data_IF_089498785659
#
_entry.id   IF_089498785659
#
_cell.length_a   1.000
_cell.length_b   1.000
_cell.length_c   1.000
_cell.angle_alpha   90.00
_cell.angle_beta   90.00
_cell.angle_gamma   90.00
#
_symmetry.space_group_name_H-M   'P 1'
#
loop_
_entity.id
_entity.type
_entity.pdbx_description
1 polymer ?
#
# COMPACT_ATOMS: atom_id res chain seq x y z
N UNK A 1 -2.60 7.83 -14.14
CA UNK A 1 -2.65 6.60 -13.40
C UNK A 1 -2.55 7.07 -11.70
N UNK A 2 -3.34 6.65 -11.06
CA UNK A 2 -3.27 6.93 -9.58
C UNK A 2 -2.45 5.40 -8.83
N UNK A 3 -1.53 6.07 -8.20
CA UNK A 3 -1.01 4.44 -7.58
C UNK A 3 -0.78 4.69 -5.81
N UNK A 4 -1.60 3.55 -5.06
CA UNK A 4 -0.97 3.64 -4.09
C UNK A 4 -0.47 2.60 -3.48
N UNK A 5 0.56 2.74 -2.60
CA UNK A 5 1.67 2.00 -2.17
C UNK A 5 0.80 1.93 -0.24
N UNK A 6 0.72 0.58 0.14
CA UNK A 6 0.60 0.23 1.23
C UNK A 6 1.74 -0.26 1.67
N UNK A 7 2.33 0.50 2.27
CA UNK A 7 4.04 0.00 2.84
C UNK A 7 4.39 -1.18 3.83
N UNK A 8 3.29 -1.08 4.85
CA UNK A 8 3.20 -1.95 5.71
C UNK A 8 2.93 -3.53 5.33
N UNK A 9 2.21 -3.54 4.16
CA UNK A 9 1.71 -4.99 3.62
C UNK A 9 2.26 -5.38 2.75
N UNK A 10 2.93 -4.51 1.96
CA UNK A 10 3.83 -4.16 0.73
C UNK A 10 2.33 -4.43 -0.57
N UNK A 11 1.71 -3.75 -0.14
CA UNK A 11 0.17 -3.86 -0.97
C UNK A 11 0.35 -2.56 -1.94
N UNK A 12 -0.04 -2.60 -3.26
CA UNK A 12 0.16 -2.19 -4.64
C UNK A 12 -1.32 -1.68 -4.90
N UNK A 13 -2.41 -0.53 -4.89
CA UNK A 13 -3.55 -0.17 -5.38
C UNK A 13 -3.45 0.79 -6.37
N UNK A 14 -3.93 -0.01 -7.49
CA UNK A 14 -3.72 0.76 -8.82
C UNK A 14 -5.66 0.06 -9.50
N UNK A 15 -5.87 0.91 -10.88
CA UNK A 15 -6.77 1.11 -11.11
C UNK A 15 -8.24 -0.08 -10.69
N UNK A 16 -8.08 0.33 -9.06
CA UNK A 16 -9.24 -0.27 -8.31
C UNK A 16 -8.97 -2.28 -8.44
N UNK A 17 -7.81 -2.27 -8.47
CA UNK A 17 -7.75 -3.77 -7.90
C UNK A 17 -5.90 -3.82 -7.34
N UNK A 18 -5.89 -4.90 -6.38
CA UNK A 18 -4.75 -4.82 -5.31
C UNK A 18 -4.02 -5.89 -5.80
N UNK A 19 -2.39 -5.87 -5.76
CA UNK A 19 -1.40 -6.86 -6.24
C UNK A 19 -0.64 -6.38 -4.81
N UNK A 20 -0.24 -7.71 -4.63
CA UNK A 20 1.28 -7.72 -3.89
C UNK A 20 2.19 -7.52 -4.64
N UNK A 21 3.51 -7.25 -3.88
CA UNK A 21 4.16 -6.53 -4.40
C UNK A 21 5.41 -7.33 -3.48
N UNK A 22 6.61 -7.55 -4.12
CA UNK A 22 7.77 -7.85 -3.53
C UNK A 22 8.80 -6.98 -3.21
N UNK A 23 9.33 -7.19 -1.96
CA UNK A 23 10.06 -5.96 -1.37
C UNK A 23 11.25 -5.81 -2.45
N UNK A 24 12.34 -5.08 -2.82
CA UNK A 24 13.35 -5.28 -2.77
C UNK A 24 14.66 -5.10 -2.00
N UNK A 25 15.30 -6.07 -1.58
CA UNK A 25 15.94 -5.66 -0.49
C UNK A 25 17.31 -5.36 -0.92
N UNK A 26 17.93 -4.35 0.01
CA UNK A 26 18.80 -3.04 -0.40
C UNK A 26 18.87 -2.42 -1.35
N UNK A 27 19.94 -1.60 -1.62
CA UNK A 27 19.95 -0.50 -2.63
C UNK A 27 20.40 -0.59 -3.85
N UNK A 28 19.18 -1.23 -4.93
CA UNK A 28 18.86 -1.50 -6.15
C UNK A 28 18.99 -0.03 -7.21
N UNK A 29 19.82 0.13 -8.32
CA UNK A 29 19.36 1.48 -8.83
C UNK A 29 18.22 1.37 -9.90
N UNK A 30 17.11 2.02 -9.27
CA UNK A 30 16.00 2.13 -10.14
C UNK A 30 15.61 3.15 -11.41
N UNK A 31 16.59 4.37 -11.28
CA UNK A 31 16.61 5.70 -12.29
C UNK A 31 16.78 6.68 -11.43
N UNK A 32 16.59 7.44 -12.09
CA UNK A 32 16.96 9.31 -11.89
C UNK A 32 15.72 9.84 -11.48
N UNK A 33 15.58 10.47 -10.32
CA UNK A 33 14.52 11.42 -9.45
C UNK A 33 14.80 12.96 -10.63
N UNK A 34 13.63 13.45 -10.95
CA UNK A 34 13.43 14.91 -10.94
C UNK A 34 14.81 15.73 -10.48
N UNK A 35 14.79 15.75 -9.20
CA UNK A 35 15.47 16.67 -8.28
C UNK A 35 16.98 16.38 -8.45
N UNK A 36 17.82 15.34 -9.42
CA UNK A 36 18.94 15.37 -9.79
C UNK A 36 19.56 13.87 -9.06
N UNK A 37 18.84 13.26 -7.63
CA UNK A 37 18.72 12.27 -6.82
C UNK A 37 18.42 10.96 -7.69
N UNK A 38 19.28 9.63 -7.27
CA UNK A 38 18.86 8.16 -7.53
C UNK A 38 17.89 7.66 -7.03
N UNK A 39 17.04 6.87 -7.89
CA UNK A 39 15.87 6.38 -6.99
C UNK A 39 16.02 5.20 -6.88
N UNK A 40 16.10 4.18 -5.73
CA UNK A 40 16.32 2.81 -5.42
C UNK A 40 15.24 2.36 -5.48
N UNK A 41 14.96 0.97 -5.53
CA UNK A 41 13.97 0.06 -5.81
C UNK A 41 13.46 -0.19 -4.43
N UNK A 42 12.19 -0.22 -4.13
CA UNK A 42 11.56 -0.63 -3.18
C UNK A 42 10.94 -2.29 -3.25
N UNK A 43 10.08 -1.87 -4.27
CA UNK A 43 9.31 -3.22 -4.58
C UNK A 43 9.05 -3.47 -6.12
N UNK A 44 8.29 -4.59 -6.53
CA UNK A 44 7.70 -4.94 -7.95
C UNK A 44 6.47 -5.67 -7.47
N UNK A 45 5.32 -5.36 -8.51
CA UNK A 45 4.84 -6.05 -8.89
C UNK A 45 4.51 -6.60 -10.35
N UNK A 46 5.14 -7.85 -10.42
CA UNK A 46 5.25 -9.10 -11.45
C UNK A 46 6.76 -8.22 -12.26
N UNK A 47 6.45 -8.30 -13.36
CA UNK A 47 7.40 -7.56 -14.28
C UNK A 47 6.55 -6.70 -14.63
N UNK A 48 5.51 -6.02 -14.42
CA UNK A 48 4.40 -4.93 -15.10
C UNK A 48 5.19 -3.52 -13.94
N UNK A 49 5.09 -3.70 -12.77
CA UNK A 49 5.63 -2.34 -12.23
C UNK A 49 6.77 -2.50 -11.35
N UNK A 50 7.33 -1.37 -11.26
CA UNK A 50 8.52 -1.00 -10.14
C UNK A 50 8.42 0.05 -9.23
N UNK A 51 8.32 0.01 -8.43
CA UNK A 51 8.12 1.37 -6.86
C UNK A 51 9.73 1.46 -6.57
N UNK A 52 10.29 2.68 -6.42
CA UNK A 52 11.33 3.31 -6.48
C UNK A 52 10.99 4.74 -5.78
N UNK A 53 12.12 4.82 -5.06
CA UNK A 53 11.86 5.91 -3.89
C UNK A 53 13.29 6.79 -3.68
N UNK A 54 13.27 8.26 -4.54
CA UNK A 54 14.20 9.11 -4.43
C UNK A 54 15.46 9.58 -3.13
N UNK A 55 16.36 8.96 -2.98
CA UNK A 55 17.02 8.92 -1.86
C UNK A 55 17.46 10.45 -1.21
N UNK A 56 17.22 11.44 -1.83
CA UNK A 56 17.24 12.88 -1.86
C UNK A 56 15.97 13.43 -1.35
N UNK A 57 14.99 13.42 -2.19
CA UNK A 57 13.62 14.29 -1.79
C UNK A 57 12.61 13.40 -1.30
N UNK A 58 12.75 12.09 -1.02
CA UNK A 58 12.14 10.92 -0.57
C UNK A 58 10.43 10.43 -1.68
N UNK A 59 10.63 11.23 -2.86
CA UNK A 59 9.51 11.06 -3.41
C UNK A 59 9.82 9.54 -4.26
N UNK A 60 8.13 8.80 -4.28
CA UNK A 60 7.69 7.75 -4.58
C UNK A 60 7.33 7.96 -5.78
N UNK A 61 8.31 7.22 -6.98
CA UNK A 61 7.24 7.26 -8.15
C UNK A 61 7.06 5.53 -8.47
N UNK A 62 6.41 4.86 -9.10
CA UNK A 62 6.12 3.89 -10.04
C UNK A 62 6.54 3.80 -11.33
N UNK A 63 7.42 2.73 -11.89
CA UNK A 63 7.98 2.80 -13.31
C UNK A 63 7.17 1.44 -13.79
N UNK A 64 5.99 1.44 -15.15
CA UNK A 64 4.91 1.09 -15.85
C UNK A 64 5.94 0.26 -16.65
N UNK A 65 5.65 -1.03 -16.81
CA UNK A 65 6.61 -1.76 -17.93
C UNK A 65 5.47 -2.63 -18.73
N UNK A 66 5.71 -3.01 -20.37
CA UNK A 66 5.16 -3.89 -21.04
C UNK A 66 5.87 -4.96 -21.12
N UNK A 67 6.23 -5.98 -20.62
CA UNK A 67 7.43 -7.09 -20.56
C UNK A 67 8.95 -6.03 -20.09
N UNK A 68 9.96 -6.09 -21.24
CA UNK A 68 10.99 -5.06 -21.21
C UNK A 68 11.27 -3.86 -21.65
N UNK A 69 9.42 -3.19 -22.03
CA UNK A 69 9.50 -1.98 -22.93
C UNK A 69 8.77 -0.88 -21.46
N UNK A 70 9.81 0.15 -20.94
CA UNK A 70 8.97 0.92 -20.27
C UNK A 70 8.09 1.79 -21.04
N UNK A 71 6.84 2.06 -20.11
CA UNK A 71 5.65 2.69 -20.74
C UNK A 71 5.58 3.89 -20.76
N UNK A 72 5.86 4.46 -18.81
CA UNK A 72 5.43 5.32 -18.36
C UNK A 72 6.05 5.54 -16.98
N UNK A 73 5.69 6.58 -16.39
CA UNK A 73 6.27 6.92 -14.84
C UNK A 73 5.13 7.34 -13.77
N UNK A 74 4.55 7.32 -12.64
CA UNK A 74 3.63 8.15 -12.18
C UNK A 74 4.34 8.36 -10.84
N UNK A 75 3.40 8.89 -9.95
CA UNK A 75 3.68 9.80 -8.81
C UNK A 75 3.40 8.61 -7.41
N UNK A 76 3.51 7.92 -7.00
CA UNK A 76 2.37 7.38 -5.53
C UNK A 76 2.34 8.00 -4.72
N UNK A 77 1.21 7.30 -3.82
CA UNK A 77 0.43 7.58 -2.53
C UNK A 77 1.45 6.77 -1.50
N UNK A 78 2.13 6.30 -1.14
CA UNK A 78 2.30 6.14 0.14
C UNK A 78 1.98 5.73 1.59
N UNK A 79 0.81 4.56 1.77
CA UNK A 79 0.29 4.68 3.24
C UNK A 79 1.35 3.99 4.33
N UNK A 80 1.97 4.58 4.67
CA UNK A 80 2.97 4.32 5.96
C UNK A 80 2.10 3.82 7.07
N UNK A 81 2.35 3.30 8.28
CA UNK A 81 1.91 2.76 9.45
C UNK A 81 1.17 4.17 10.09
N UNK A 82 1.82 5.26 10.19
CA UNK A 82 1.45 6.36 10.92
C UNK A 82 -0.04 6.72 10.03
N UNK A 83 -0.31 6.74 8.36
CA UNK A 83 -1.49 7.04 8.14
C UNK A 83 -2.86 6.02 8.23
N UNK A 84 -1.88 4.91 8.48
CA UNK A 84 -2.86 3.50 8.16
C UNK A 84 -4.44 3.64 8.77
N UNK A 85 -4.74 4.38 10.03
CA UNK A 85 -6.05 4.54 10.24
C UNK A 85 -6.96 5.69 9.64
N UNK A 86 -6.01 6.66 9.04
CA UNK A 86 -6.74 7.75 7.80
C UNK A 86 -7.37 6.88 6.72
N UNK A 87 -6.60 5.79 6.22
CA UNK A 87 -7.01 5.22 4.91
C UNK A 87 -7.88 4.60 5.00
N UNK A 88 -7.74 3.50 6.65
CA UNK A 88 -8.87 2.79 6.84
C UNK A 88 -10.25 3.33 6.83
N UNK A 89 -10.16 4.75 7.52
CA UNK A 89 -11.34 5.82 7.29
C UNK A 89 -11.94 5.95 6.07
N UNK A 90 -11.45 5.91 5.09
CA UNK A 90 -11.88 6.48 4.12
C UNK A 90 -12.25 5.58 3.17
N UNK A 91 -11.73 4.15 3.55
CA UNK A 91 -12.49 3.05 3.04
C UNK A 91 -13.66 2.11 3.30
N UNK A 92 -13.66 2.12 4.66
CA UNK A 92 -14.28 1.59 5.63
C UNK A 92 -15.64 2.52 5.94
N UNK A 93 -17.00 2.20 5.84
CA UNK A 93 -17.79 3.07 6.82
C UNK A 93 -17.59 2.90 8.27
N UNK A 94 -18.47 3.78 9.09
CA UNK A 94 -17.83 4.20 10.89
C UNK A 94 -18.20 2.98 11.63
N UNK A 95 -19.35 2.12 10.95
CA UNK A 95 -19.66 1.16 11.94
C UNK A 95 -18.74 -0.17 11.80
N UNK A 96 -18.18 -0.14 10.24
CA UNK A 96 -16.95 -0.95 9.92
C UNK A 96 -15.96 -0.70 10.69
N UNK A 97 -14.73 0.29 10.38
CA UNK A 97 -13.67 0.62 10.94
C UNK A 97 -14.03 0.47 13.17
N UNK A 98 -15.29 1.15 13.41
CA UNK A 98 -15.47 0.79 14.52
C UNK A 98 -15.29 -0.59 15.04
N UNK A 99 -16.12 -1.58 14.38
CA UNK A 99 -15.57 -2.87 14.62
C UNK A 99 -14.24 -3.65 14.35
N UNK A 100 -13.69 -2.90 14.01
CA UNK A 100 -11.72 -3.16 13.37
C UNK A 100 -11.54 -2.99 14.80
N UNK A 101 -11.64 -1.36 15.16
CA UNK A 101 -10.86 -1.05 16.43
C UNK A 101 -11.18 -1.45 17.30
N UNK A 102 -12.36 -1.61 18.16
CA UNK A 102 -12.85 -2.58 18.93
C UNK A 102 -12.55 -3.95 19.17
N UNK A 103 -12.53 -4.57 18.17
CA UNK A 103 -11.97 -5.89 18.02
C UNK A 103 -10.49 -6.11 18.10
N UNK A 104 -9.74 -5.11 17.44
CA UNK A 104 -8.08 -4.83 18.28
C UNK A 104 -7.66 -4.56 19.44
N UNK A 105 -8.92 -3.29 20.34
CA UNK A 105 -8.65 -3.62 21.58
C UNK A 105 -9.24 -4.40 22.70
N UNK A 106 -9.57 -6.00 22.05
CA UNK A 106 -10.14 -7.04 23.32
C UNK A 106 -11.54 -6.00 23.61
N UNK A 107 -12.51 -5.35 22.85
CA UNK A 107 -13.38 -4.57 23.15
C UNK A 107 -14.96 -5.12 22.70
N UNK A 108 -15.76 -5.31 23.25
CA UNK A 108 -17.28 -5.40 22.12
C UNK A 108 -17.61 -4.85 21.16
N UNK A 109 -17.93 -5.63 19.80
CA UNK A 109 -17.74 -4.88 18.61
C UNK A 109 -19.31 -5.69 18.30
N UNK A 110 -19.81 -5.17 16.69
CA UNK A 110 -20.56 -5.46 15.64
C UNK A 110 -20.14 -7.07 15.37
N UNK A 111 -20.44 -8.09 15.09
CA UNK A 111 -19.20 -8.81 14.37
C UNK A 111 -20.28 -9.03 12.63
N UNK A 112 -21.15 -8.15 12.25
CA UNK A 112 -21.78 -7.99 10.81
C UNK A 112 -21.14 -6.79 10.19
N UNK A 113 -20.71 -5.91 11.12
CA UNK A 113 -19.61 -4.77 10.72
C UNK A 113 -18.58 -4.80 10.46
N UNK A 114 -17.99 -6.41 11.84
CA UNK A 114 -16.82 -6.58 11.29
C UNK A 114 -16.52 -7.57 10.30
N UNK A 115 -17.12 -8.20 9.85
CA UNK A 115 -17.06 -9.41 8.77
C UNK A 115 -17.26 -8.34 7.42
N UNK A 116 -17.98 -7.79 7.41
CA UNK A 116 -17.99 -6.87 6.16
C UNK A 116 -16.54 -5.94 5.86
N UNK A 117 -16.40 -5.49 6.89
CA UNK A 117 -15.26 -5.15 7.28
C UNK A 117 -14.05 -5.74 6.88
N UNK A 118 -13.37 -6.77 6.99
CA UNK A 118 -12.66 -8.06 6.97
C UNK A 118 -12.63 -8.13 5.52
N UNK A 119 -13.74 -8.63 5.22
CA UNK A 119 -13.99 -9.13 3.45
C UNK A 119 -13.68 -7.65 2.98
N UNK A 120 -13.48 -6.53 3.05
CA UNK A 120 -13.05 -5.12 2.05
C UNK A 120 -11.63 -5.56 2.06
N UNK A 121 -10.64 -5.15 3.13
CA UNK A 121 -9.39 -5.54 3.64
C UNK A 121 -8.94 -6.70 2.53
N UNK A 122 -9.63 -7.74 3.12
CA UNK A 122 -8.94 -9.24 2.51
C UNK A 122 -9.10 -9.19 0.77
N UNK A 123 -10.12 -7.81 0.13
CA UNK A 123 -10.50 -7.68 -1.31
C UNK A 123 -9.18 -7.44 -1.83
N UNK A 124 -8.81 -6.12 -0.68
CA UNK A 124 -7.80 -5.13 -1.27
C UNK A 124 -6.31 -5.94 -0.59
N UNK A 125 -6.13 -7.40 -0.60
CA UNK A 125 -5.04 -8.39 -0.48
C UNK A 125 -4.43 -7.90 0.71
N UNK A 126 -5.16 -7.04 1.51
CA UNK A 126 -4.30 -6.44 3.12
C UNK A 126 -4.73 -7.41 3.89
N UNK A 127 -3.51 -8.11 5.19
CA UNK A 127 -3.68 -9.00 6.38
C UNK A 127 -4.37 -8.46 7.30
N UNK A 128 -5.67 -8.94 7.73
CA UNK A 128 -6.64 -8.57 8.78
C UNK A 128 -5.60 -8.36 10.31
N UNK A 129 -4.98 -9.80 10.63
CA UNK A 129 -4.35 -9.78 11.83
C UNK A 129 -2.99 -8.79 11.59
N UNK A 130 -2.67 -8.36 10.80
CA UNK A 130 -1.56 -7.57 10.48
C UNK A 130 -2.40 -6.21 10.98
N UNK A 131 -3.36 -5.78 10.72
CA UNK A 131 -4.22 -4.67 10.48
C UNK A 131 -4.80 -4.11 12.23
N UNK A 132 -4.86 -5.51 13.00
CA UNK A 132 -5.69 -5.47 14.17
C UNK A 132 -4.29 -4.91 14.83
N UNK A 133 -3.15 -5.38 14.81
CA UNK A 133 -1.81 -6.05 15.70
C UNK A 133 -1.30 -4.28 15.29
N UNK A 134 -1.80 -3.20 14.37
CA UNK A 134 -1.09 -2.25 14.08
C UNK A 134 -2.41 -1.01 15.23
N UNK A 135 -3.25 -1.55 15.20
CA UNK A 135 -4.50 -0.60 16.04
C UNK A 135 -4.50 -0.89 17.09
N UNK A 136 -3.80 -2.38 17.84
CA UNK A 136 -4.03 -2.30 19.02
C UNK A 136 -2.85 -1.25 19.90
#
# INVERSE_FOLDING_TARGET
MKVFFIDPFSVVLMEDKAFKAEKVDGNIFGGFCKCGGIMLQKAWVDDILMIAECERCWKVEAFRFNGRKFVERCDVIVIYRQNLVEFLRDILSSAEFEAIRNKAKNLSYNYNAFSRAKKKIEELKLNIDGILKILS
#
